data_IF_976302538666
#
_entry.id   IF_976302538666
#
_cell.length_a   1.000
_cell.length_b   1.000
_cell.length_c   1.000
_cell.angle_alpha   90.00
_cell.angle_beta   90.00
_cell.angle_gamma   90.00
#
_symmetry.space_group_name_H-M   'P 1'
#
loop_
_entity.id
_entity.type
_entity.pdbx_description
1 polymer ?
#
# COMPACT_ATOMS: atom_id res chain seq x y z
N UNK A 1 6.70 37.21 -10.49
CA UNK A 1 5.31 36.65 -10.83
C UNK A 1 5.29 35.82 -11.73
N UNK A 2 4.88 36.46 -12.73
CA UNK A 2 5.14 35.99 -14.49
C UNK A 2 6.16 34.67 -14.80
N UNK A 3 7.49 34.87 -14.42
CA UNK A 3 7.80 33.73 -14.08
C UNK A 3 7.94 32.66 -13.54
N UNK A 4 7.24 33.00 -12.76
CA UNK A 4 6.90 31.63 -11.55
C UNK A 4 5.65 31.30 -12.34
N UNK A 5 4.36 31.95 -12.58
CA UNK A 5 3.74 30.71 -12.72
C UNK A 5 3.96 30.23 -14.39
N UNK A 6 4.90 30.95 -15.34
CA UNK A 6 5.35 30.36 -16.74
C UNK A 6 6.05 29.02 -16.30
N UNK A 7 6.74 28.99 -15.29
CA UNK A 7 7.43 27.39 -14.55
C UNK A 7 6.35 26.63 -14.49
N UNK A 8 4.81 26.65 -13.71
CA UNK A 8 4.36 26.11 -13.26
C UNK A 8 3.48 25.44 -14.62
N UNK A 9 3.37 26.41 -15.55
CA UNK A 9 2.17 26.10 -16.70
C UNK A 9 2.89 25.72 -17.38
N UNK A 10 4.57 25.46 -17.33
CA UNK A 10 5.45 24.82 -17.93
C UNK A 10 5.44 23.02 -18.14
N UNK A 11 4.92 22.41 -16.59
CA UNK A 11 4.89 21.10 -16.54
C UNK A 11 6.34 20.72 -16.30
N UNK A 12 7.80 21.34 -16.86
CA UNK A 12 8.73 21.05 -16.51
C UNK A 12 9.52 20.41 -16.05
N UNK A 13 9.07 20.29 -14.28
CA UNK A 13 9.36 20.03 -12.97
C UNK A 13 8.80 18.52 -12.79
N UNK A 14 7.30 18.40 -13.16
CA UNK A 14 6.78 17.18 -13.22
C UNK A 14 7.43 16.52 -14.07
N UNK A 15 7.53 16.80 -15.79
CA UNK A 15 8.22 15.81 -16.59
C UNK A 15 9.56 15.32 -16.56
N UNK A 16 10.28 16.26 -15.68
CA UNK A 16 11.32 15.59 -15.07
C UNK A 16 11.20 14.86 -14.16
N UNK A 17 10.96 14.88 -12.96
CA UNK A 17 10.68 14.02 -11.98
C UNK A 17 10.42 12.98 -12.21
N UNK A 18 9.47 12.44 -13.23
CA UNK A 18 8.56 11.60 -14.18
C UNK A 18 9.37 10.34 -14.32
N UNK A 19 10.58 11.47 -15.14
CA UNK A 19 11.77 10.18 -16.01
C UNK A 19 12.59 10.11 -15.21
N UNK A 20 13.18 10.43 -13.78
CA UNK A 20 13.84 10.15 -12.82
C UNK A 20 13.25 9.99 -11.15
N UNK A 21 12.72 9.06 -11.15
CA UNK A 21 12.48 8.13 -10.07
C UNK A 21 13.60 8.21 -8.57
N UNK A 22 13.17 9.05 -7.73
CA UNK A 22 14.53 8.44 -6.61
C UNK A 22 15.60 9.61 -6.59
N UNK A 23 15.61 10.88 -7.46
CA UNK A 23 15.98 12.05 -7.03
C UNK A 23 16.86 12.31 -5.85
N UNK A 24 17.83 12.02 -5.43
CA UNK A 24 18.63 12.87 -4.46
C UNK A 24 18.66 14.22 -4.50
N UNK A 25 19.44 14.87 -2.90
CA UNK A 25 19.56 16.21 -3.24
C UNK A 25 20.30 17.01 -3.18
N UNK A 26 21.66 16.20 -4.31
CA UNK A 26 22.25 16.37 -5.12
C UNK A 26 21.56 16.74 -6.78
N UNK A 27 20.82 15.54 -7.12
CA UNK A 27 20.41 15.67 -8.08
C UNK A 27 18.51 17.24 -7.78
N UNK A 28 18.77 16.95 -7.08
CA UNK A 28 17.58 18.04 -6.83
C UNK A 28 18.11 19.57 -7.00
N UNK A 29 19.86 19.67 -6.85
CA UNK A 29 20.48 21.30 -6.50
C UNK A 29 20.87 21.13 -8.00
N UNK A 30 21.55 19.79 -8.77
CA UNK A 30 22.05 19.99 -9.92
C UNK A 30 20.60 20.55 -11.04
N UNK A 31 19.42 20.04 -10.48
CA UNK A 31 18.23 20.61 -11.53
C UNK A 31 17.63 21.78 -11.23
N UNK A 32 18.33 22.25 -9.83
CA UNK A 32 18.09 23.84 -9.63
C UNK A 32 18.64 24.69 -10.11
N UNK A 33 19.83 24.46 -10.54
CA UNK A 33 20.22 25.40 -11.12
C UNK A 33 20.77 25.79 -12.32
N UNK A 34 20.16 24.66 -13.10
CA UNK A 34 19.43 24.24 -14.48
C UNK A 34 18.38 25.54 -14.63
N UNK A 35 17.51 24.73 -13.86
CA UNK A 35 16.28 26.25 -14.18
C UNK A 35 16.38 27.24 -13.55
N UNK A 36 17.86 27.51 -12.36
CA UNK A 36 17.90 28.92 -12.53
C UNK A 36 18.44 29.72 -13.33
N UNK A 37 19.21 29.07 -14.57
CA UNK A 37 19.51 29.66 -15.88
C UNK A 37 18.34 30.10 -16.19
N UNK A 38 17.00 29.59 -16.55
CA UNK A 38 16.17 30.02 -17.57
C UNK A 38 15.44 30.63 -17.04
N UNK A 39 15.01 30.61 -15.82
CA UNK A 39 14.31 31.41 -15.18
C UNK A 39 14.45 32.64 -14.39
N UNK A 40 15.79 32.40 -14.10
CA UNK A 40 16.29 33.54 -12.74
C UNK A 40 15.36 33.57 -11.81
N UNK A 41 14.93 32.75 -10.93
CA UNK A 41 14.25 32.12 -9.69
C UNK A 41 15.46 32.03 -8.91
N UNK A 42 15.04 31.92 -7.66
CA UNK A 42 15.92 31.58 -6.26
C UNK A 42 16.10 30.35 -6.05
N UNK A 43 17.55 30.01 -6.14
CA UNK A 43 17.82 28.40 -6.11
C UNK A 43 17.20 27.48 -5.08
N UNK A 44 16.79 28.81 -3.83
CA UNK A 44 15.85 28.39 -2.87
C UNK A 44 14.68 27.73 -2.79
N UNK A 45 14.07 28.81 -3.94
CA UNK A 45 12.76 27.86 -4.07
C UNK A 45 12.18 26.91 -5.59
N UNK A 46 13.40 26.93 -6.30
CA UNK A 46 13.38 25.88 -6.78
C UNK A 46 13.46 24.77 -6.46
N UNK A 47 14.66 24.52 -5.31
CA UNK A 47 15.02 23.48 -4.67
C UNK A 47 13.75 23.06 -4.60
N UNK A 48 13.04 23.50 -3.47
CA UNK A 48 11.89 23.76 -3.08
C UNK A 48 10.77 22.83 -3.11
N UNK A 49 10.31 23.77 -5.09
CA UNK A 49 9.32 23.06 -5.82
C UNK A 49 9.77 21.94 -6.09
N UNK A 50 10.82 21.64 -6.56
CA UNK A 50 11.76 20.21 -7.05
C UNK A 50 11.29 18.91 -5.97
N UNK A 51 12.05 19.14 -4.61
CA UNK A 51 11.85 18.29 -3.92
C UNK A 51 10.12 17.96 -3.46
N UNK A 52 9.20 19.27 -3.44
CA UNK A 52 7.91 18.62 -3.36
C UNK A 52 7.59 17.73 -4.35
N UNK A 53 7.55 18.52 -5.69
CA UNK A 53 7.45 17.10 -6.40
C UNK A 53 8.08 15.88 -6.58
N UNK A 54 9.26 15.75 -6.20
CA UNK A 54 9.62 14.66 -5.74
C UNK A 54 8.58 13.83 -4.58
N UNK A 55 8.43 14.42 -3.68
CA UNK A 55 7.38 13.72 -2.70
C UNK A 55 6.78 13.76 -3.10
N UNK A 56 5.93 14.28 -4.17
CA UNK A 56 4.57 14.11 -4.76
C UNK A 56 4.19 13.21 -5.19
N UNK A 57 5.58 12.34 -6.56
CA UNK A 57 5.82 11.32 -7.38
C UNK A 57 6.11 10.32 -6.62
N UNK A 58 6.25 10.54 -5.40
CA UNK A 58 6.83 8.88 -4.59
C UNK A 58 5.48 8.31 -4.15
N UNK A 59 5.53 6.89 -4.89
CA UNK A 59 3.97 5.88 -4.24
C UNK A 59 3.87 5.98 -2.82
N UNK A 60 2.39 6.09 -2.79
CA UNK A 60 2.13 6.21 -1.28
C UNK A 60 2.72 5.00 -0.53
N UNK A 61 3.12 5.10 0.14
CA UNK A 61 4.24 3.94 1.22
C UNK A 61 3.09 2.76 1.47
N UNK A 62 3.22 1.46 0.59
CA UNK A 62 2.29 0.84 1.12
C UNK A 62 1.89 -0.30 2.37
N UNK A 63 1.72 0.55 3.10
CA UNK A 63 2.07 0.43 4.81
C UNK A 63 1.24 -1.33 5.34
N UNK A 64 0.43 -1.31 4.42
CA UNK A 64 -0.53 -2.67 4.55
C UNK A 64 0.64 -4.15 4.38
N UNK A 65 1.69 -3.83 3.29
CA UNK A 65 2.53 -5.18 2.77
C UNK A 65 3.84 -5.09 4.19
N UNK A 66 3.84 -4.26 4.63
CA UNK A 66 5.04 -4.16 6.09
C UNK A 66 4.42 -4.44 7.57
N UNK A 67 3.11 -4.17 7.35
CA UNK A 67 2.48 -4.44 8.89
C UNK A 67 1.22 -5.43 8.87
N UNK A 68 1.21 -5.90 7.46
CA UNK A 68 -0.26 -6.49 7.74
C UNK A 68 0.10 -8.26 7.62
N UNK A 69 0.62 -8.67 8.75
CA UNK A 69 0.43 -10.06 9.59
C UNK A 69 -0.35 -11.48 8.57
N UNK A 70 -1.82 -10.62 8.91
CA UNK A 70 -2.53 -11.39 8.18
C UNK A 70 -2.43 -12.17 6.34
N UNK A 71 -1.75 -10.90 5.53
CA UNK A 71 -1.81 -11.28 4.32
C UNK A 71 -0.17 -11.79 4.17
N UNK A 72 0.47 -11.19 5.22
CA UNK A 72 1.89 -12.20 4.93
C UNK A 72 1.72 -13.38 5.55
N UNK A 73 0.74 -14.14 6.29
CA UNK A 73 0.24 -15.32 6.32
C UNK A 73 -0.38 -16.11 5.38
N UNK A 74 -1.21 -15.36 4.83
CA UNK A 74 -1.98 -15.82 3.80
C UNK A 74 -1.43 -15.98 2.42
N UNK A 75 -0.45 -14.62 2.04
CA UNK A 75 0.81 -15.44 1.40
C UNK A 75 1.21 -16.46 1.85
N UNK A 76 1.89 -16.70 2.46
CA UNK A 76 3.23 -17.86 3.27
C UNK A 76 2.09 -19.12 2.93
N UNK A 77 0.17 -19.37 3.26
CA UNK A 77 -0.28 -20.74 3.14
C UNK A 77 -0.47 -20.88 1.90
N UNK A 78 -0.51 -20.14 0.87
CA UNK A 78 -0.95 -20.19 -0.32
C UNK A 78 0.62 -20.61 -1.55
N UNK A 79 1.72 -19.81 -0.74
CA UNK A 79 3.10 -20.34 -1.32
C UNK A 79 3.44 -21.29 -1.29
N UNK A 80 3.46 -22.18 0.50
CA UNK A 80 4.36 -23.00 0.97
C UNK A 80 3.55 -24.17 1.75
N UNK A 81 2.52 -24.18 1.70
CA UNK A 81 1.34 -25.09 2.34
C UNK A 81 0.46 -25.75 1.08
N UNK A 82 0.06 -26.83 1.16
CA UNK A 82 -1.03 -27.62 0.16
C UNK A 82 -2.06 -26.99 0.66
N UNK A 83 -2.64 -25.63 -0.14
CA UNK A 83 -3.69 -25.07 0.08
C UNK A 83 -5.08 -25.76 -0.11
N UNK A 84 -4.80 -26.43 -1.51
CA UNK A 84 -5.85 -27.79 -1.66
C UNK A 84 -6.12 -28.60 -0.50
N UNK A 85 -5.34 -29.63 0.04
CA UNK A 85 -4.88 -30.42 0.99
C UNK A 85 -5.62 -29.59 2.29
N UNK A 86 -5.61 -28.08 2.59
CA UNK A 86 -5.72 -27.61 4.09
C UNK A 86 -7.68 -27.48 3.61
N UNK A 87 -7.93 -26.15 2.16
CA UNK A 87 -9.15 -26.27 1.87
C UNK A 87 -10.16 -27.57 2.13
N UNK A 88 -9.81 -28.70 1.18
CA UNK A 88 -10.81 -29.95 1.83
C UNK A 88 -10.67 -30.72 3.09
N UNK A 89 -9.94 -30.20 3.75
CA UNK A 89 -10.02 -30.76 5.17
C UNK A 89 -10.95 -29.49 5.74
N UNK A 90 -10.97 -28.42 5.57
CA UNK A 90 -11.75 -27.39 6.31
C UNK A 90 -13.51 -27.46 5.95
N UNK A 91 -14.12 -27.49 7.37
CA UNK A 91 -15.60 -27.57 7.37
C UNK A 91 -16.55 -26.56 7.12
N UNK A 92 -17.30 -27.29 6.13
CA UNK A 92 -18.60 -25.96 5.40
C UNK A 92 -19.49 -25.44 6.66
N UNK A 93 -19.66 -24.25 5.97
CA UNK A 93 -21.18 -23.84 6.96
C UNK A 93 -21.89 -25.11 7.58
N UNK A 94 -22.55 -25.53 6.53
CA UNK A 94 -23.67 -26.32 6.47
C UNK A 94 -23.28 -27.85 7.21
N UNK A 95 -21.90 -28.20 7.35
CA UNK A 95 -21.70 -29.15 8.48
C UNK A 95 -21.53 -28.54 9.60
N UNK A 96 -21.08 -27.04 10.03
CA UNK A 96 -20.93 -26.48 11.53
C UNK A 96 -22.56 -26.43 11.91
N UNK A 97 -23.33 -25.85 10.91
CA UNK A 97 -24.78 -26.39 11.39
C UNK A 97 -25.57 -27.85 12.02
N UNK A 98 -25.21 -28.93 10.66
CA UNK A 98 -25.19 -29.95 11.48
C UNK A 98 -24.95 -30.24 12.52
N UNK A 99 -23.61 -29.99 12.65
CA UNK A 99 -22.73 -30.44 14.13
C UNK A 99 -23.51 -29.60 15.43
N UNK A 100 -23.99 -28.70 15.06
CA UNK A 100 -24.58 -27.75 16.52
C UNK A 100 -25.24 -28.36 16.53
N UNK A 101 -26.19 -28.90 15.47
CA UNK A 101 -27.79 -28.85 15.87
C UNK A 101 -27.59 -30.47 16.11
N UNK A 102 -26.88 -31.49 16.11
CA UNK A 102 -26.60 -33.01 16.34
C UNK A 102 -26.22 -32.92 17.71
N UNK A 103 -25.55 -31.73 18.11
CA UNK A 103 -24.91 -31.67 19.70
C UNK A 103 -26.18 -31.48 20.37
N UNK A 104 -26.77 -30.28 20.26
CA UNK A 104 -28.08 -29.73 20.86
C UNK A 104 -28.72 -30.82 20.96
N UNK A 105 -29.26 -31.98 19.92
CA UNK A 105 -30.34 -32.60 20.26
C UNK A 105 -29.80 -34.12 20.91
N UNK A 106 -28.25 -34.10 21.17
CA UNK A 106 -27.62 -34.95 22.60
C UNK A 106 -27.94 -34.39 23.99
N UNK A 107 -27.41 -33.31 23.98
CA UNK A 107 -27.60 -32.84 25.20
C UNK A 107 -28.64 -32.94 25.56
N UNK A 108 -30.05 -32.03 24.81
CA UNK A 108 -30.98 -33.22 25.12
C UNK A 108 -31.86 -34.16 25.21
N UNK A 109 -31.22 -35.09 24.97
CA UNK A 109 -31.65 -36.49 25.08
C UNK A 109 -30.76 -37.03 26.59
N UNK A 110 -30.19 -36.07 27.17
CA UNK A 110 -29.08 -36.61 28.27
C UNK A 110 -29.24 -35.82 29.84
N UNK A 111 -31.32 -35.29 29.54
CA UNK A 111 -31.36 -34.82 30.66
C UNK A 111 -31.80 -35.42 31.76
N UNK A 112 -32.07 -36.14 32.73
CA UNK A 112 -31.96 -37.13 33.18
C UNK A 112 -33.79 -37.30 33.75
N UNK A 113 -34.41 -37.66 33.50
CA UNK A 113 -36.32 -37.80 33.60
C UNK A 113 -36.00 -38.20 35.74
N UNK A 114 -36.34 -37.02 36.17
CA UNK A 114 -36.59 -36.86 37.65
C UNK A 114 -38.12 -37.54 37.88
N UNK A 115 -37.63 -38.43 38.72
CA UNK A 115 -38.19 -39.32 39.34
C UNK A 115 -38.90 -38.49 40.75
#
# INVERSE_FOLDING_TARGET
>A
AKLYASLLDSGKIEQYVEKHPGMTEDDIYSYAEILRRSYSLESRILRKLIRNECDRAKPSRLYDLDYDLQLKEALNIIEHENFAALISKAKTLKQIETERNAKEEKDASSAPAKK
#
